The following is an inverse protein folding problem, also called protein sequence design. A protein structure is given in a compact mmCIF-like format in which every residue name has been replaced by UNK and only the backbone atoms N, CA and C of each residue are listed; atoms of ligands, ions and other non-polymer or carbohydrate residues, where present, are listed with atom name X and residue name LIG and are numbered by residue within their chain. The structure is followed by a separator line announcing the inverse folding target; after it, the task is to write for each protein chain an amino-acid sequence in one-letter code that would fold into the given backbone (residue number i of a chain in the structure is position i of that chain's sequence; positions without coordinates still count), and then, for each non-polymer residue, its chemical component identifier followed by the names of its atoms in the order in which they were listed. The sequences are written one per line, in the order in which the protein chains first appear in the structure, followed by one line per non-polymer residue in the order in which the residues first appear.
data_IF_385067799536
#
_entry.id   IF_385067799536
#
_cell.length_a   1.000
_cell.length_b   1.000
_cell.length_c   1.000
_cell.angle_alpha   90.00
_cell.angle_beta   90.00
_cell.angle_gamma   90.00
#
_symmetry.space_group_name_H-M   'P 1'
#
loop_
_entity.id
_entity.type
_entity.pdbx_description
1 polymer ?
#
# COMPACT_ATOMS: atom_id res chain seq x y z
N UNK A 1 9.41 -5.20 -6.71
CA UNK A 1 9.08 -5.28 -5.75
C UNK A 1 7.79 -4.32 -6.34
N UNK A 2 6.55 -4.68 -5.07
CA UNK A 2 5.28 -3.95 -4.90
C UNK A 2 5.50 -3.19 -3.48
N UNK A 3 5.44 -1.41 -3.91
CA UNK A 3 5.26 -0.57 -2.55
C UNK A 3 4.29 -0.43 -2.48
N UNK A 4 2.87 -0.56 -1.51
CA UNK A 4 2.06 0.16 -1.44
C UNK A 4 1.68 1.13 -0.24
N UNK A 5 2.05 2.12 -0.06
CA UNK A 5 2.35 3.08 1.31
C UNK A 5 1.00 3.70 1.54
N UNK A 6 0.19 3.40 1.91
CA UNK A 6 -1.19 3.59 2.96
C UNK A 6 -1.01 5.22 2.97
N UNK A 7 -2.17 5.90 2.24
CA UNK A 7 -2.26 7.37 2.59
C UNK A 7 -2.75 7.70 4.36
N UNK A 8 -2.20 8.70 4.97
CA UNK A 8 -2.80 9.14 6.36
C UNK A 8 -2.23 8.72 7.24
N UNK A 9 -1.22 7.68 7.02
CA UNK A 9 -0.55 6.83 8.45
C UNK A 9 0.78 7.15 8.68
N UNK A 10 1.41 7.71 9.42
CA UNK A 10 3.36 8.03 9.57
C UNK A 10 3.77 7.03 9.14
N UNK A 11 5.08 7.21 8.73
CA UNK A 11 5.75 6.10 8.37
C UNK A 11 7.16 6.50 8.88
N UNK A 12 7.51 5.50 9.73
CA UNK A 12 9.15 5.60 11.16
C UNK A 12 9.75 4.71 10.78
N UNK A 13 10.80 5.34 11.03
CA UNK A 13 11.88 4.79 11.06
C UNK A 13 13.20 4.61 11.85
N UNK A 14 13.25 3.69 12.52
CA UNK A 14 14.26 3.66 13.31
C UNK A 14 15.32 3.54 13.25
N UNK A 15 16.12 4.15 13.59
CA UNK A 15 18.04 3.98 13.60
C UNK A 15 18.73 3.45 14.47
N UNK A 16 19.81 2.71 14.41
CA UNK A 16 21.19 2.41 15.45
C UNK A 16 22.20 2.80 14.79
N UNK A 17 23.17 3.56 15.68
CA UNK A 17 23.90 4.46 15.54
C UNK A 17 25.31 3.91 16.55
N UNK A 18 26.18 2.89 15.42
CA UNK A 18 27.38 3.01 16.46
C UNK A 18 28.52 3.38 15.25
N UNK A 19 29.09 4.17 14.79
CA UNK A 19 29.88 4.73 14.18
C UNK A 19 29.20 4.58 12.64
N UNK A 20 28.49 3.71 12.75
CA UNK A 20 27.54 3.97 10.87
C UNK A 20 26.11 3.53 11.20
N UNK A 21 25.67 4.52 10.99
CA UNK A 21 23.86 4.58 10.70
C UNK A 21 23.81 3.22 9.51
N UNK A 22 22.47 2.28 10.76
CA UNK A 22 21.84 1.32 10.31
C UNK A 22 20.39 0.97 10.19
N UNK A 23 19.67 1.32 9.53
CA UNK A 23 18.05 0.95 9.58
C UNK A 23 17.67 -0.66 10.59
N UNK A 24 17.12 -0.36 11.73
CA UNK A 24 16.67 -0.99 12.39
C UNK A 24 15.55 -1.12 12.61
N UNK A 25 14.23 -0.20 12.38
CA UNK A 25 13.07 -0.66 11.95
C UNK A 25 12.00 0.21 10.81
N UNK A 26 11.22 -0.17 10.31
CA UNK A 26 11.00 0.01 9.24
C UNK A 26 9.31 -0.12 9.70
N UNK A 27 8.13 0.83 9.86
CA UNK A 27 6.81 0.97 10.23
C UNK A 27 5.92 1.94 10.47
N UNK A 28 4.63 1.38 9.94
CA UNK A 28 3.55 2.62 9.91
C UNK A 28 2.85 2.81 11.58
N UNK A 29 3.45 3.88 11.87
CA UNK A 29 2.43 4.01 13.13
C UNK A 29 1.13 4.71 13.08
N UNK A 30 0.31 3.93 13.98
CA UNK A 30 -1.05 3.52 13.75
C UNK A 30 -2.12 2.39 14.29
N UNK A 31 -2.76 2.43 14.20
CA UNK A 31 -3.35 1.28 14.28
C UNK A 31 -3.71 0.01 13.29
N UNK A 32 -3.08 -1.45 14.04
CA UNK A 32 -2.88 -2.35 12.93
C UNK A 32 -3.58 -2.77 11.72
N UNK A 33 -5.10 -2.17 12.03
CA UNK A 33 -5.95 -2.99 11.24
C UNK A 33 -6.10 -1.80 10.35
N UNK A 34 -6.34 -0.79 10.92
CA UNK A 34 -6.62 0.59 9.98
C UNK A 34 -5.35 0.62 9.30
N UNK A 35 -4.56 0.39 9.48
CA UNK A 35 -3.33 0.32 8.02
C UNK A 35 -3.71 -0.99 7.43
N UNK A 36 -3.92 -2.40 7.89
CA UNK A 36 -3.67 -2.80 7.21
C UNK A 36 -5.13 -2.74 6.15
N UNK A 37 -6.31 -2.54 6.83
CA UNK A 37 -7.72 -1.65 5.42
C UNK A 37 -7.05 -0.57 4.50
N UNK A 38 -6.22 0.07 4.50
CA UNK A 38 -5.77 1.10 3.73
C UNK A 38 -4.83 0.92 2.92
N UNK A 39 -3.67 -0.46 3.23
CA UNK A 39 -2.60 -0.86 1.99
C UNK A 39 -3.46 -1.62 1.40
N UNK A 40 -4.86 -2.56 1.79
CA UNK A 40 -5.29 -3.39 0.54
C UNK A 40 -6.11 -2.70 -0.13
N UNK A 41 -6.41 -0.86 0.05
CA UNK A 41 -7.53 -0.41 -0.28
C UNK A 41 -6.73 0.08 -1.65
N UNK A 42 -5.36 0.32 -1.76
CA UNK A 42 -4.58 0.93 -2.48
C UNK A 42 -4.11 -0.33 -3.33
N UNK A 43 -3.80 -1.52 -3.33
CA UNK A 43 -3.37 -2.88 -3.76
C UNK A 43 -4.75 -2.91 -5.00
N UNK A 44 -5.73 -2.59 -4.43
CA UNK A 44 -7.34 -2.44 -5.91
C UNK A 44 -7.05 -1.30 -6.59
N UNK A 45 -6.05 -0.15 -5.64
CA UNK A 45 -5.98 0.91 -7.21
C UNK A 45 -4.95 0.49 -8.39
N UNK A 46 -5.70 0.31 -9.67
CA UNK A 46 -5.02 0.09 -10.75
C UNK A 46 -5.32 -1.32 -11.13
N UNK A 47 -6.46 -1.88 -10.34
CA UNK A 47 -7.14 -2.93 -11.60
C UNK A 47 -8.56 -2.18 -11.96
N UNK A 48 -8.11 -2.36 -13.47
CA UNK A 48 -9.36 -1.90 -14.56
C UNK A 48 -10.45 -3.13 -13.77
N UNK A 49 -11.82 -2.14 -13.75
CA UNK A 49 -13.24 -2.56 -13.36
C UNK A 49 -13.38 -4.03 -14.21
N UNK A 50 -13.60 -5.10 -14.36
CA UNK A 50 -14.60 -5.67 -15.46
C UNK A 50 -15.16 -5.26 -15.95
N UNK A 51 -16.25 -4.12 -15.74
CA UNK A 51 -17.47 -3.79 -16.18
C UNK A 51 -17.44 -2.91 -17.86
N UNK A 52 -16.16 -2.72 -18.23
CA UNK A 52 -16.18 -2.38 -19.46
C UNK A 52 -16.03 -2.99 -20.60
N UNK A 53 -15.95 -4.45 -20.51
CA UNK A 53 -15.90 -5.50 -21.89
C UNK A 53 -17.31 -6.28 -22.43
N UNK A 54 -17.67 -6.13 -21.02
CA UNK A 54 -19.17 -7.42 -21.91
C UNK A 54 -20.33 -7.01 -22.13
N UNK A 55 -20.34 -5.29 -22.49
CA UNK A 55 -21.77 -4.64 -23.33
C UNK A 55 -21.05 -4.57 -24.95
N UNK A 56 -19.68 -4.58 -25.53
CA UNK A 56 -19.84 -4.67 -26.89
C UNK A 56 -19.70 -5.86 -27.64
N UNK A 57 -20.51 -7.21 -26.69
CA UNK A 57 -20.40 -8.25 -27.73
C UNK A 57 -21.93 -8.58 -27.77
N UNK A 58 -22.69 -7.79 -27.19
CA UNK A 58 -23.92 -7.80 -28.01
C UNK A 58 -24.77 -7.01 -29.20
N UNK A 59 -23.93 -6.55 -30.04
CA UNK A 59 -24.11 -5.46 -30.87
C UNK A 59 -23.48 -5.63 -32.34
N UNK A 60 -22.58 -7.37 -32.47
CA UNK A 60 -22.48 -7.40 -33.89
C UNK A 60 -22.82 -8.54 -34.36
#
# INVERSE_FOLDING_TARGET
MKVNIPTGFPLVYEFETNGIIKLKKKYYLGDPDEVRTAIEKIENQGRASPAGNSQRALRA
#
